data_IF_267215093200
#
_entry.id   IF_267215093200
#
_cell.length_a   1.000
_cell.length_b   1.000
_cell.length_c   1.000
_cell.angle_alpha   90.00
_cell.angle_beta   90.00
_cell.angle_gamma   90.00
#
_symmetry.space_group_name_H-M   'P 1'
#
loop_
_entity.id
_entity.type
_entity.pdbx_description
1 polymer ?
#
# COMPACT_ATOMS: atom_id res chain seq x y z
N UNK A 1 -1.52 -0.62 -0.32
CA UNK A 1 -1.40 0.26 0.50
C UNK A 1 -2.67 1.08 1.13
N UNK A 2 -2.41 1.00 2.13
CA UNK A 2 -3.88 1.70 3.08
C UNK A 2 -3.39 2.02 4.35
N UNK A 3 -4.43 3.00 4.76
CA UNK A 3 -3.66 3.76 6.69
C UNK A 3 -4.87 3.22 7.40
N UNK A 4 -3.96 3.44 8.37
CA UNK A 4 -5.60 3.09 9.71
C UNK A 4 -6.02 4.09 9.82
N UNK A 5 -6.38 5.06 9.25
CA UNK A 5 -7.32 6.09 9.57
C UNK A 5 -7.36 6.87 7.91
N UNK A 6 -7.95 6.00 6.77
CA UNK A 6 -8.37 5.48 5.55
C UNK A 6 -9.56 5.40 5.51
N UNK A 7 -10.27 6.87 4.95
CA UNK A 7 -11.57 6.25 4.29
C UNK A 7 -11.90 4.91 3.86
N UNK A 8 -10.79 4.19 3.24
CA UNK A 8 -11.29 3.22 2.15
C UNK A 8 -10.16 1.36 2.68
N UNK A 9 -10.05 1.86 3.98
CA UNK A 9 -9.00 0.65 4.60
C UNK A 9 -9.74 -0.77 4.42
N UNK A 10 -11.59 -0.66 4.90
CA UNK A 10 -11.95 -1.80 4.60
C UNK A 10 -12.07 -2.14 3.17
N UNK A 11 -12.35 -1.41 2.43
CA UNK A 11 -12.21 -1.62 0.60
C UNK A 11 -10.75 -2.49 0.43
N UNK A 12 -9.63 -1.71 0.71
CA UNK A 12 -8.53 -2.38 0.55
C UNK A 12 -8.08 -3.49 0.96
N UNK A 13 -8.62 -3.69 2.32
CA UNK A 13 -8.55 -5.02 2.90
C UNK A 13 -9.35 -6.01 2.04
N UNK A 14 -10.98 -5.82 1.87
CA UNK A 14 -11.47 -6.73 0.77
C UNK A 14 -10.85 -7.34 -0.50
N UNK A 15 -10.54 -6.03 -1.26
CA UNK A 15 -9.35 -6.71 -2.50
C UNK A 15 -8.39 -7.59 -2.15
N UNK A 16 -7.61 -7.25 -1.05
CA UNK A 16 -6.70 -8.01 -1.07
C UNK A 16 -6.79 -9.38 -0.39
N UNK A 17 -7.88 -9.77 0.28
CA UNK A 17 -8.77 -11.09 0.66
C UNK A 17 -8.98 -12.10 -0.35
N UNK A 18 -9.72 -11.42 -1.70
CA UNK A 18 -10.19 -11.79 -3.03
C UNK A 18 -9.15 -12.59 -3.76
N UNK A 19 -7.80 -10.93 -3.93
CA UNK A 19 -6.54 -11.23 -4.68
C UNK A 19 -6.18 -12.84 -4.09
N UNK A 20 -6.08 -13.29 -2.82
CA UNK A 20 -5.35 -13.99 -2.03
C UNK A 20 -6.64 -15.20 -2.15
N UNK A 21 -7.10 -15.04 -2.19
CA UNK A 21 -8.48 -16.49 -2.08
C UNK A 21 -8.52 -16.63 -3.16
N UNK A 22 -7.85 -16.55 -4.62
CA UNK A 22 -7.90 -16.06 -5.86
C UNK A 22 -6.46 -16.77 -6.33
N UNK A 23 -5.78 -17.00 -5.61
CA UNK A 23 -4.16 -17.35 -5.47
C UNK A 23 -3.24 -16.16 -6.27
N UNK A 24 -3.70 -14.64 -6.25
CA UNK A 24 -2.75 -13.83 -6.84
C UNK A 24 -2.15 -13.05 -5.64
N UNK A 25 -0.52 -12.99 -6.13
CA UNK A 25 0.63 -12.73 -5.37
C UNK A 25 0.16 -11.58 -5.22
N UNK A 26 -0.04 -10.96 -3.67
CA UNK A 26 -0.22 -9.39 -3.39
C UNK A 26 0.25 -9.03 -2.41
N UNK A 27 0.49 -7.55 -1.64
CA UNK A 27 1.28 -7.08 -0.48
C UNK A 27 -0.06 -6.47 -0.09
N UNK A 28 -0.06 -6.82 0.78
CA UNK A 28 -1.14 -5.28 2.16
C UNK A 28 0.00 -4.55 3.27
N UNK A 29 0.35 -3.30 2.83
CA UNK A 29 1.16 -2.65 3.28
C UNK A 29 0.36 -1.42 4.27
N UNK A 30 -0.11 -1.78 5.44
CA UNK A 30 -1.17 -0.82 6.57
C UNK A 30 0.08 0.43 7.24
N UNK A 31 -0.26 1.57 7.21
CA UNK A 31 0.72 2.34 7.91
C UNK A 31 -0.54 3.21 9.27
N UNK A 32 0.32 3.25 10.30
CA UNK A 32 -0.95 3.80 11.26
C UNK A 32 -0.98 5.24 10.75
N UNK A 33 -1.93 5.56 11.31
CA UNK A 33 -2.21 7.44 11.62
C UNK A 33 -2.38 7.82 9.95
N UNK A 34 -2.43 7.61 8.91
CA UNK A 34 -2.21 7.89 7.69
C UNK A 34 -3.39 7.90 7.04
N UNK A 35 -4.38 8.96 5.99
CA UNK A 35 -5.22 8.95 6.21
C UNK A 35 -5.69 8.96 4.49
N UNK A 36 -6.74 9.56 3.85
CA UNK A 36 -6.74 9.00 2.27
C UNK A 36 -5.76 9.87 1.70
N UNK A 37 -4.95 9.11 0.43
CA UNK A 37 -4.04 9.45 -0.19
C UNK A 37 -3.13 10.60 0.61
N UNK A 38 -3.06 10.67 1.99
CA UNK A 38 -1.38 11.28 2.52
C UNK A 38 -0.34 11.39 2.07
N UNK A 39 0.31 10.36 1.32
CA UNK A 39 1.80 9.79 0.78
C UNK A 39 1.77 10.78 -0.32
N UNK A 40 0.70 11.95 -0.64
CA UNK A 40 1.25 13.11 -1.54
C UNK A 40 0.96 14.24 -1.25
N UNK A 41 0.62 14.39 0.14
CA UNK A 41 0.69 15.63 0.82
C UNK A 41 1.67 16.35 0.91
N UNK A 42 2.98 15.17 1.92
CA UNK A 42 4.16 15.90 1.44
C UNK A 42 4.95 14.95 1.35
N UNK A 43 5.66 14.57 0.68
CA UNK A 43 6.94 13.99 -0.04
C UNK A 43 8.34 14.00 1.21
N UNK A 44 8.60 14.43 2.09
CA UNK A 44 9.42 14.85 2.98
C UNK A 44 9.30 13.54 3.86
N UNK A 45 7.89 13.43 4.38
CA UNK A 45 7.11 12.65 5.78
C UNK A 45 8.12 10.93 5.38
N UNK A 46 8.34 10.55 6.18
CA UNK A 46 9.03 9.42 6.26
C UNK A 46 8.02 8.61 6.01
N UNK A 47 6.65 8.14 6.16
CA UNK A 47 5.87 7.22 5.76
C UNK A 47 5.84 7.43 4.11
N UNK A 48 5.86 8.51 3.87
CA UNK A 48 5.96 8.81 2.11
C UNK A 48 7.26 8.44 1.31
N UNK A 49 7.89 8.06 2.28
CA UNK A 49 9.17 8.02 1.36
C UNK A 49 9.27 6.25 1.65
N UNK A 50 8.44 5.71 2.96
CA UNK A 50 8.47 4.15 2.46
C UNK A 50 7.59 3.67 2.30
N UNK A 51 6.63 4.57 1.76
CA UNK A 51 5.54 4.53 0.93
C UNK A 51 5.94 3.65 -0.67
N UNK A 52 6.87 4.65 -1.18
CA UNK A 52 7.04 4.55 -2.17
C UNK A 52 8.66 3.47 -2.87
N UNK A 53 9.18 3.44 -1.45
CA UNK A 53 9.96 2.25 -1.13
C UNK A 53 9.45 0.94 -1.05
N UNK A 54 8.41 0.60 -0.56
CA UNK A 54 7.54 -0.32 -0.70
C UNK A 54 6.83 -0.81 -2.23
N UNK A 55 6.75 0.36 -2.75
CA UNK A 55 6.12 0.04 -4.28
C UNK A 55 7.14 -0.07 -4.97
N UNK A 56 8.65 0.50 -5.06
CA UNK A 56 9.55 0.36 -5.77
C UNK A 56 10.07 -1.06 -5.51
N UNK A 57 10.12 -1.80 -4.51
CA UNK A 57 10.56 -2.94 -4.06
C UNK A 57 9.80 -4.15 -4.86
N UNK A 58 8.42 -4.20 -4.90
CA UNK A 58 7.18 -4.59 -5.36
C UNK A 58 7.40 -4.70 -7.38
N UNK A 59 7.75 -3.25 -7.78
CA UNK A 59 7.84 -3.88 -9.63
C UNK A 59 9.11 -4.10 -9.80
N UNK A 60 10.66 -3.64 -8.50
CA UNK A 60 11.70 -4.44 -9.04
C UNK A 60 11.45 -6.22 -8.62
N UNK A 61 10.72 -6.60 -7.76
CA UNK A 61 10.38 -7.88 -7.73
C UNK A 61 10.03 -8.79 -8.95
N UNK A 62 8.55 -8.01 -9.53
CA UNK A 62 8.06 -8.41 -10.34
C UNK A 62 8.00 -7.94 -11.97
N UNK A 63 8.75 -6.88 -12.12
CA UNK A 63 8.82 -5.78 -13.55
C UNK A 63 9.90 -5.79 -13.58
N UNK A 64 11.54 -5.99 -13.03
CA UNK A 64 12.79 -6.30 -13.27
C UNK A 64 13.28 -7.20 -14.51
N UNK A 65 13.73 -6.70 -15.35
CA UNK A 65 14.14 -7.70 -16.52
C UNK A 65 15.36 -8.40 -16.30
#
# INVERSE_FOLDING_TARGET
TTGTRDLFLSNTVRVHRKMRAAGVEAELVVFEGQSHAQYAADPWAPETKEHFEELARFFDKHLAR
#
